data_IF_960852804131
#
_entry.id   IF_960852804131
#
_cell.length_a   1.000
_cell.length_b   1.000
_cell.length_c   1.000
_cell.angle_alpha   90.00
_cell.angle_beta   90.00
_cell.angle_gamma   90.00
#
_symmetry.space_group_name_H-M   'P 1'
#
loop_
_entity.id
_entity.type
_entity.pdbx_description
1 polymer ?
#
# COMPACT_ATOMS: atom_id res chain seq x y z
N UNK A 1 48.89 -2.67 69.08
CA UNK A 1 48.71 -1.39 69.17
C UNK A 1 48.48 -0.32 68.54
N UNK A 2 47.70 0.51 68.00
CA UNK A 2 46.76 1.18 68.59
C UNK A 2 45.24 0.60 68.44
N UNK A 3 44.70 1.65 69.33
CA UNK A 3 43.37 2.59 69.86
C UNK A 3 42.20 2.65 68.90
N UNK A 4 41.08 1.96 68.79
CA UNK A 4 40.09 2.13 68.81
C UNK A 4 39.75 4.06 69.45
N UNK A 5 39.08 4.80 69.04
CA UNK A 5 38.30 5.72 69.44
C UNK A 5 36.96 6.23 68.58
N UNK A 6 36.00 6.33 68.69
CA UNK A 6 34.52 6.08 70.15
C UNK A 6 33.63 6.89 69.52
N UNK A 7 32.64 6.14 69.47
CA UNK A 7 31.24 6.88 69.87
C UNK A 7 30.23 7.81 68.58
N UNK A 8 29.56 8.19 67.98
CA UNK A 8 27.95 8.17 69.29
C UNK A 8 26.83 7.71 68.62
N UNK A 9 25.55 6.52 69.42
CA UNK A 9 24.48 6.56 69.04
C UNK A 9 23.79 7.27 68.87
N UNK A 10 22.65 6.77 68.12
CA UNK A 10 20.64 7.05 68.82
C UNK A 10 19.83 6.48 67.19
N UNK A 11 19.65 4.90 67.12
CA UNK A 11 18.33 4.95 67.96
C UNK A 11 17.00 5.19 66.84
N UNK A 12 16.56 4.24 66.38
CA UNK A 12 14.94 4.86 66.11
C UNK A 12 14.67 2.88 65.81
N UNK A 13 14.38 2.67 66.52
CA UNK A 13 12.53 2.06 66.62
C UNK A 13 12.10 1.80 65.58
N UNK A 14 11.30 0.31 65.03
CA UNK A 14 10.28 -0.31 64.30
C UNK A 14 9.35 0.38 65.17
N UNK A 15 7.96 0.60 63.74
CA UNK A 15 7.33 0.72 64.08
C UNK A 15 6.65 -0.03 62.47
N UNK A 16 5.81 -1.29 62.79
CA UNK A 16 4.91 -1.91 62.08
C UNK A 16 3.82 -0.78 61.86
N UNK A 17 3.60 -0.68 60.23
CA UNK A 17 2.35 0.07 60.10
C UNK A 17 1.58 -0.77 58.80
N UNK A 18 0.45 -0.62 58.90
CA UNK A 18 -0.55 -1.50 58.42
C UNK A 18 -0.43 -1.64 56.74
N UNK A 19 -0.50 -2.65 56.30
CA UNK A 19 -0.98 -2.58 54.65
C UNK A 19 -2.62 -2.22 54.91
N UNK A 20 -2.51 -0.89 54.05
CA UNK A 20 -3.84 -0.01 53.38
C UNK A 20 -4.32 -0.84 52.22
N UNK A 21 -5.02 -2.10 52.26
CA UNK A 21 -5.86 -2.40 51.36
C UNK A 21 -6.40 -1.21 50.84
N UNK A 22 -5.89 -0.91 49.36
CA UNK A 22 -6.57 0.21 48.60
C UNK A 22 -6.90 -0.37 47.10
N UNK A 23 -7.95 -1.39 47.38
CA UNK A 23 -8.41 -1.69 45.95
C UNK A 23 -8.90 -0.76 45.02
N UNK A 24 -8.65 -0.58 44.11
CA UNK A 24 -9.72 0.34 42.62
C UNK A 24 -9.42 -0.04 41.40
N UNK A 25 -9.76 -0.83 41.17
CA UNK A 25 -9.72 -1.55 39.49
C UNK A 25 -9.54 0.00 38.42
N UNK A 26 -8.77 0.11 37.97
CA UNK A 26 -8.81 1.38 36.97
C UNK A 26 -8.39 0.59 35.88
N UNK A 27 -8.95 -0.55 35.12
CA UNK A 27 -9.09 -0.29 33.97
C UNK A 27 -8.82 0.60 33.06
N UNK A 28 -8.28 0.73 31.74
CA UNK A 28 -8.41 1.88 30.85
C UNK A 28 -9.61 2.73 31.00
N UNK A 29 -9.72 3.84 31.20
CA UNK A 29 -10.79 4.49 31.06
C UNK A 29 -10.80 4.41 29.58
N UNK A 30 -12.39 4.66 29.30
CA UNK A 30 -13.10 4.77 28.05
C UNK A 30 -12.95 5.67 27.13
N UNK A 31 -11.97 5.39 26.24
CA UNK A 31 -11.32 6.41 25.60
C UNK A 31 -12.57 7.96 25.22
N UNK A 32 -13.72 7.86 24.92
CA UNK A 32 -14.43 9.04 24.62
C UNK A 32 -16.06 8.08 25.47
N UNK A 33 -16.27 9.62 26.18
CA UNK A 33 -18.19 10.02 26.59
C UNK A 33 -18.81 8.94 25.97
N UNK A 34 -19.85 7.53 26.25
CA UNK A 34 -20.60 7.07 25.43
C UNK A 34 -21.59 8.04 25.27
N UNK A 35 -22.07 9.39 25.80
CA UNK A 35 -22.47 10.54 25.58
C UNK A 35 -22.42 11.03 23.96
N UNK A 36 -21.08 10.53 23.58
CA UNK A 36 -21.05 11.32 22.71
C UNK A 36 -21.71 11.76 21.02
N UNK A 37 -21.57 10.59 20.76
CA UNK A 37 -22.46 10.29 19.71
C UNK A 37 -24.16 11.07 19.95
N UNK A 38 -24.62 11.15 20.72
CA UNK A 38 -25.87 11.54 21.23
C UNK A 38 -25.98 12.88 21.15
N UNK A 39 -24.52 13.60 22.15
CA UNK A 39 -24.37 14.64 22.43
C UNK A 39 -23.95 15.76 21.34
N UNK A 40 -23.11 15.32 20.48
CA UNK A 40 -22.27 16.15 19.90
C UNK A 40 -22.16 15.83 18.19
N UNK A 41 -22.62 14.84 18.13
CA UNK A 41 -22.77 14.25 16.72
C UNK A 41 -24.71 14.52 16.21
N UNK A 42 -25.76 14.28 16.98
CA UNK A 42 -27.17 14.61 16.46
C UNK A 42 -27.68 13.40 16.80
N UNK A 43 -27.00 12.27 17.34
CA UNK A 43 -27.75 10.86 17.71
C UNK A 43 -28.73 10.46 17.28
N UNK A 44 -29.70 9.90 17.78
CA UNK A 44 -30.34 9.04 16.92
C UNK A 44 -31.70 9.81 16.47
N UNK A 45 -31.48 11.23 16.16
CA UNK A 45 -32.65 11.55 15.46
C UNK A 45 -33.12 11.24 13.91
N UNK A 46 -33.89 11.09 13.39
CA UNK A 46 -33.84 10.87 12.34
C UNK A 46 -34.36 11.81 11.69
N UNK A 47 -33.46 12.14 10.26
CA UNK A 47 -33.79 13.07 9.10
C UNK A 47 -33.43 11.73 7.83
N UNK A 48 -33.89 12.82 6.69
CA UNK A 48 -33.53 11.68 5.22
C UNK A 48 -32.23 11.46 5.34
N UNK A 49 -32.42 10.30 4.35
CA UNK A 49 -31.22 10.18 3.85
C UNK A 49 -30.20 10.23 2.91
N UNK A 50 -30.02 11.45 2.47
CA UNK A 50 -29.33 11.48 0.88
C UNK A 50 -29.23 10.74 -0.03
N UNK A 51 -28.25 9.80 0.39
CA UNK A 51 -28.27 8.60 -0.44
C UNK A 51 -29.17 7.66 -1.06
N UNK A 52 -30.08 7.83 0.05
CA UNK A 52 -31.04 6.42 0.04
C UNK A 52 -32.61 6.77 0.29
N UNK A 53 -33.28 7.61 -1.04
CA UNK A 53 -34.67 8.13 -1.14
C UNK A 53 -35.45 7.27 -0.71
N UNK A 54 -36.31 8.51 0.46
CA UNK A 54 -37.24 7.48 1.09
C UNK A 54 -37.21 6.63 2.40
N UNK A 55 -35.71 6.86 2.50
CA UNK A 55 -35.24 6.23 3.87
C UNK A 55 -34.74 7.23 4.93
N UNK A 56 -34.94 6.84 6.48
CA UNK A 56 -34.53 7.47 7.30
C UNK A 56 -33.32 7.14 8.20
N UNK A 57 -32.12 7.90 8.73
CA UNK A 57 -30.93 7.68 9.22
C UNK A 57 -31.01 8.57 10.17
N UNK A 58 -30.07 7.99 11.47
CA UNK A 58 -29.27 8.46 12.34
C UNK A 58 -28.90 9.66 12.11
N UNK A 59 -29.29 10.92 12.54
CA UNK A 59 -28.08 12.43 12.20
C UNK A 59 -26.63 12.10 12.67
N UNK A 60 -26.52 11.21 13.82
CA UNK A 60 -25.39 11.22 14.45
C UNK A 60 -24.59 10.34 13.29
N UNK A 61 -25.00 9.20 12.79
CA UNK A 61 -24.70 8.11 11.09
C UNK A 61 -24.72 8.92 10.57
N UNK A 62 -25.44 9.90 9.96
CA UNK A 62 -25.24 10.51 8.72
C UNK A 62 -23.97 11.53 8.47
N UNK A 63 -23.71 12.32 9.95
CA UNK A 63 -22.79 13.41 10.50
C UNK A 63 -21.27 12.33 10.13
N UNK A 64 -20.88 11.28 10.50
CA UNK A 64 -19.74 10.33 10.36
C UNK A 64 -19.55 9.74 8.94
N UNK A 65 -20.82 9.04 8.75
CA UNK A 65 -20.80 9.16 7.06
C UNK A 65 -20.56 9.95 5.87
N UNK A 66 -20.63 10.93 6.18
CA UNK A 66 -20.12 12.53 5.55
C UNK A 66 -19.01 12.79 5.34
N UNK A 67 -18.35 13.10 6.82
CA UNK A 67 -16.75 12.50 7.34
C UNK A 67 -15.65 11.54 6.59
N UNK A 68 -16.52 10.59 6.42
CA UNK A 68 -15.66 9.02 6.11
C UNK A 68 -15.50 9.24 4.24
N UNK A 69 -16.84 9.91 3.77
CA UNK A 69 -16.95 10.20 2.57
C UNK A 69 -15.70 10.89 2.18
N UNK A 70 -16.20 12.23 2.65
CA UNK A 70 -15.40 13.54 2.51
C UNK A 70 -13.95 12.92 2.52
N UNK A 71 -13.42 12.40 3.40
CA UNK A 71 -12.12 11.64 3.78
C UNK A 71 -11.69 10.97 2.81
N UNK A 72 -12.32 9.64 2.11
CA UNK A 72 -11.40 8.58 1.15
C UNK A 72 -11.76 10.28 0.26
N UNK A 73 -12.80 10.73 -0.36
CA UNK A 73 -12.42 11.69 -1.74
C UNK A 73 -11.40 12.70 -1.47
N UNK A 74 -11.16 12.87 -0.66
CA UNK A 74 -9.99 14.11 -0.46
C UNK A 74 -8.88 12.84 -0.70
N UNK A 75 -8.52 11.90 -0.46
CA UNK A 75 -7.30 10.72 -0.56
C UNK A 75 -7.58 10.86 -1.93
N UNK A 76 -8.39 10.22 -2.72
CA UNK A 76 -8.76 9.66 -3.54
C UNK A 76 -8.33 11.02 -4.63
N UNK A 77 -9.26 12.22 -4.30
CA UNK A 77 -8.84 13.34 -5.47
C UNK A 77 -6.91 13.98 -5.36
N UNK A 78 -6.33 13.50 -4.34
CA UNK A 78 -5.10 13.87 -4.04
C UNK A 78 -4.48 14.89 -4.59
N UNK A 79 -5.45 16.45 -4.35
CA UNK A 79 -5.24 17.47 -4.59
C UNK A 79 -3.73 17.88 -4.94
N UNK A 80 -3.23 18.55 -5.60
CA UNK A 80 -1.56 19.04 -4.84
C UNK A 80 -0.33 17.79 -4.83
N UNK A 81 -1.12 16.94 -4.62
CA UNK A 81 -0.40 15.69 -4.68
C UNK A 81 0.22 15.69 -2.82
N UNK A 82 -0.98 15.99 -2.62
CA UNK A 82 -0.63 15.93 -0.61
C UNK A 82 -0.32 15.10 -0.22
N UNK A 83 -1.76 13.81 -0.69
CA UNK A 83 -2.05 12.17 -0.24
C UNK A 83 -1.29 11.44 -1.28
N UNK A 84 -0.43 11.74 -1.92
CA UNK A 84 0.99 10.43 -2.53
C UNK A 84 1.22 9.63 -1.97
N UNK A 85 1.95 9.62 -0.81
CA UNK A 85 2.02 8.55 0.06
C UNK A 85 0.99 7.31 0.20
N UNK A 86 -0.30 7.91 0.88
CA UNK A 86 -1.53 6.85 0.48
C UNK A 86 -1.72 6.32 -0.41
N UNK A 87 -1.71 6.98 -1.64
CA UNK A 87 -2.38 6.37 -2.70
C UNK A 87 -1.83 4.56 -3.34
N UNK A 88 -0.90 4.28 -2.55
CA UNK A 88 -0.27 2.60 -3.02
C UNK A 88 -1.79 1.99 -2.00
N UNK A 89 -2.02 2.78 -0.91
CA UNK A 89 -3.01 1.53 0.10
C UNK A 89 -4.72 1.44 -0.25
N UNK A 90 -4.81 2.53 -1.67
CA UNK A 90 -5.90 2.38 -1.95
C UNK A 90 -6.11 2.07 -3.71
N UNK A 91 -5.39 1.48 -3.86
CA UNK A 91 -4.72 1.28 -5.43
C UNK A 91 -6.40 0.05 -6.23
N UNK A 92 -6.64 -0.59 -5.17
CA UNK A 92 -7.99 -1.46 -5.67
C UNK A 92 -9.19 -0.34 -5.24
N UNK A 93 -9.31 0.33 -4.67
CA UNK A 93 -10.79 1.42 -4.54
C UNK A 93 -10.41 1.96 -5.32
N UNK A 94 -9.89 3.05 -6.03
CA UNK A 94 -9.86 3.83 -7.16
C UNK A 94 -9.63 3.38 -8.62
N UNK A 95 -9.08 1.82 -8.57
CA UNK A 95 -9.27 1.29 -9.54
C UNK A 95 -10.78 0.91 -9.68
N UNK A 96 -11.84 0.49 -8.65
CA UNK A 96 -13.10 0.02 -8.88
C UNK A 96 -13.60 1.54 -8.99
N UNK A 97 -13.24 2.48 -8.27
CA UNK A 97 -14.58 3.85 -8.78
C UNK A 97 -14.22 4.37 -9.94
N UNK A 98 -12.53 4.10 -10.50
CA UNK A 98 -11.98 4.44 -12.09
C UNK A 98 -13.35 4.29 -12.96
N UNK A 99 -13.57 2.66 -12.47
CA UNK A 99 -14.47 1.67 -13.37
C UNK A 99 -16.12 2.16 -13.31
N UNK A 100 -16.31 2.87 -12.18
CA UNK A 100 -17.49 3.20 -12.01
C UNK A 100 -18.66 2.04 -11.20
N UNK A 101 -17.40 1.34 -10.46
CA UNK A 101 -17.66 0.22 -8.95
C UNK A 101 -17.71 0.95 -8.20
N UNK A 102 -18.72 0.86 -7.36
CA UNK A 102 -18.89 1.78 -6.21
C UNK A 102 -19.15 0.45 -5.00
N UNK A 103 -19.34 -0.32 -5.33
CA UNK A 103 -19.52 -1.34 -4.00
C UNK A 103 -18.60 -1.31 -3.14
N UNK A 104 -17.16 -1.37 -3.28
CA UNK A 104 -15.98 -1.18 -2.77
C UNK A 104 -16.03 -0.19 -2.10
N UNK A 105 -15.78 0.94 -2.50
CA UNK A 105 -16.26 2.38 -1.58
C UNK A 105 -17.31 2.29 -0.38
N UNK A 106 -18.59 1.70 -0.80
CA UNK A 106 -19.86 1.83 0.04
C UNK A 106 -19.23 1.15 0.97
N UNK A 107 -18.92 -0.57 0.81
CA UNK A 107 -18.70 -0.89 1.76
C UNK A 107 -17.17 -0.48 2.65
N UNK A 108 -16.14 0.26 2.33
CA UNK A 108 -15.10 0.88 2.93
C UNK A 108 -16.23 1.94 4.23
N UNK A 109 -16.99 2.51 3.53
CA UNK A 109 -17.23 4.12 3.71
C UNK A 109 -18.75 3.58 5.02
N UNK A 110 -19.26 2.65 5.25
CA UNK A 110 -20.43 1.79 6.05
C UNK A 110 -19.38 1.35 7.10
N UNK A 111 -18.62 0.21 6.96
CA UNK A 111 -17.88 0.11 7.73
C UNK A 111 -16.98 0.97 8.71
N UNK A 112 -16.13 1.94 8.48
CA UNK A 112 -15.66 2.81 9.42
C UNK A 112 -16.69 3.65 9.84
N UNK A 113 -17.89 4.04 9.12
CA UNK A 113 -18.73 4.57 9.95
C UNK A 113 -19.50 4.17 11.18
N UNK A 114 -19.66 2.78 11.25
CA UNK A 114 -20.04 1.90 11.86
C UNK A 114 -18.79 1.68 12.92
N UNK A 115 -18.12 1.36 13.01
CA UNK A 115 -16.79 1.59 14.13
C UNK A 115 -16.62 3.09 14.79
N UNK A 116 -16.92 3.84 14.12
CA UNK A 116 -17.03 5.14 14.42
C UNK A 116 -18.45 5.88 15.18
N UNK A 117 -19.18 4.95 14.85
CA UNK A 117 -20.84 5.25 15.75
C UNK A 117 -20.76 4.23 16.54
N UNK A 118 -20.15 3.09 16.72
CA UNK A 118 -20.02 2.75 18.40
C UNK A 118 -18.83 3.02 18.79
N UNK A 119 -17.61 3.26 18.45
CA UNK A 119 -16.81 4.05 19.73
C UNK A 119 -17.02 5.14 20.33
N UNK A 120 -18.23 6.08 19.40
CA UNK A 120 -18.92 7.21 20.15
C UNK A 120 -19.93 6.87 20.86
N UNK A 121 -20.31 5.65 21.47
CA UNK A 121 -21.54 5.57 22.26
C UNK A 121 -22.81 4.78 21.40
N UNK A 122 -22.99 5.04 19.78
CA UNK A 122 -24.48 4.50 19.40
C UNK A 122 -24.65 3.29 20.12
N UNK A 123 -26.17 2.94 19.67
CA UNK A 123 -26.44 1.81 20.48
C UNK A 123 -27.15 1.21 19.37
N UNK A 124 -27.18 1.53 18.51
CA UNK A 124 -27.76 1.16 17.15
C UNK A 124 -26.85 0.27 16.31
N UNK A 125 -25.88 0.76 16.41
CA UNK A 125 -24.61 -0.23 15.27
C UNK A 125 -23.79 -0.57 16.12
N UNK A 126 -22.94 -1.74 15.47
CA UNK A 126 -21.97 -2.57 15.81
C UNK A 126 -21.53 -2.79 14.86
N UNK A 127 -19.64 -2.51 15.12
CA UNK A 127 -18.95 -2.67 14.40
C UNK A 127 -18.18 -4.63 14.25
N UNK A 128 -18.74 -5.25 12.80
CA UNK A 128 -18.11 -6.21 13.07
C UNK A 128 -16.99 -6.99 11.92
N UNK A 129 -16.99 -5.64 11.74
CA UNK A 129 -15.13 -5.78 10.75
C UNK A 129 -14.49 -6.78 11.19
N UNK A 130 -13.00 -6.41 10.64
CA UNK A 130 -11.97 -7.32 10.86
C UNK A 130 -11.37 -6.36 12.47
N UNK A 131 -10.41 -7.08 13.41
CA UNK A 131 -9.51 -6.20 14.18
C UNK A 131 -9.13 -5.12 13.30
N UNK A 132 -8.29 -3.99 13.92
CA UNK A 132 -8.15 -2.75 13.39
C UNK A 132 -6.63 -3.45 13.10
N UNK A 133 -6.05 -4.35 13.45
CA UNK A 133 -4.79 -5.38 13.30
C UNK A 133 -5.05 -5.92 11.67
N UNK A 134 -5.66 -6.68 11.78
CA UNK A 134 -5.86 -7.91 10.71
C UNK A 134 -6.43 -7.16 9.39
N UNK A 135 -7.03 -5.96 9.56
CA UNK A 135 -7.74 -5.25 8.44
C UNK A 135 -6.74 -4.05 8.10
N UNK A 136 -5.65 -3.85 8.65
CA UNK A 136 -4.47 -3.34 8.07
C UNK A 136 -3.27 -4.31 7.54
N UNK A 137 -3.35 -5.56 7.64
CA UNK A 137 -2.25 -6.18 7.80
C UNK A 137 -2.54 -6.80 6.25
N UNK A 138 -1.14 -6.75 5.18
CA UNK A 138 -2.05 -7.05 3.56
C UNK A 138 -1.98 -8.93 3.96
N UNK A 139 -1.00 -9.18 4.46
CA UNK A 139 -1.22 -11.19 4.73
C UNK A 139 -2.56 -11.28 5.06
N UNK A 140 -3.02 -10.86 5.73
CA UNK A 140 -4.95 -11.18 6.23
C UNK A 140 -5.46 -10.43 5.07
N UNK A 141 -6.10 -9.14 4.98
CA UNK A 141 -6.45 -8.71 4.12
C UNK A 141 -6.05 -7.79 2.71
N UNK A 142 -6.27 -8.76 1.32
CA UNK A 142 -5.66 -8.51 0.16
C UNK A 142 -5.93 -6.85 -0.52
N UNK A 143 -6.98 -6.19 0.31
CA UNK A 143 -7.46 -5.12 -0.22
C UNK A 143 -6.15 -4.08 0.32
N UNK A 144 -5.61 -4.65 1.21
CA UNK A 144 -4.55 -3.68 2.10
C UNK A 144 -3.20 -3.91 1.14
N UNK A 145 -2.27 -2.43 0.69
CA UNK A 145 -1.67 -2.75 0.11
C UNK A 145 -0.09 -2.31 0.53
N UNK A 146 0.52 -3.15 1.69
CA UNK A 146 1.95 -2.93 2.39
C UNK A 146 0.84 -2.40 3.77
N UNK A 147 2.35 -2.57 4.84
CA UNK A 147 1.76 -2.21 6.51
C UNK A 147 1.59 -0.65 6.34
N UNK A 148 1.28 -0.20 7.59
CA UNK A 148 1.09 1.51 7.39
C UNK A 148 2.42 1.92 8.64
N UNK A 149 3.11 2.95 8.63
CA UNK A 149 4.20 3.49 9.61
C UNK A 149 3.16 4.73 10.32
N UNK A 150 3.98 5.80 10.94
CA UNK A 150 3.42 6.63 11.71
C UNK A 150 3.12 7.70 10.71
N UNK A 151 3.92 8.03 10.17
CA UNK A 151 4.07 9.26 9.18
C UNK A 151 2.35 9.00 8.81
N UNK A 152 2.59 7.67 7.55
CA UNK A 152 1.20 7.50 6.87
C UNK A 152 0.12 7.74 7.82
N UNK A 153 0.09 7.36 9.31
CA UNK A 153 -0.83 7.47 10.01
C UNK A 153 -1.72 8.59 10.31
N UNK A 154 0.09 9.20 10.43
CA UNK A 154 -0.39 11.26 10.40
C UNK A 154 -1.20 11.93 9.59
N UNK A 155 -0.95 11.23 8.32
CA UNK A 155 -1.54 11.87 7.26
C UNK A 155 -2.84 11.37 6.47
N UNK A 156 -3.31 10.51 7.36
CA UNK A 156 -4.41 10.16 7.46
C UNK A 156 -5.12 10.96 7.98
N UNK A 157 -4.87 10.81 9.55
CA UNK A 157 -5.77 11.55 10.46
C UNK A 157 -5.24 13.25 9.70
N UNK A 158 -4.42 13.88 9.19
CA UNK A 158 -4.92 14.96 8.61
C UNK A 158 -5.88 14.84 7.19
N UNK A 159 -5.90 13.88 6.57
CA UNK A 159 -7.55 13.61 5.85
C UNK A 159 -8.58 13.48 6.33
N UNK A 160 -8.72 12.72 7.66
CA UNK A 160 -9.65 12.65 7.90
C UNK A 160 -10.93 14.75 8.90
N UNK A 161 -9.19 15.40 9.14
CA UNK A 161 -9.74 16.72 9.65
C UNK A 161 -9.96 17.73 8.42
N UNK A 162 -9.10 17.41 7.71
CA UNK A 162 -10.25 18.05 6.38
C UNK A 162 -11.41 17.60 6.21
N UNK A 163 -11.86 16.21 5.47
CA UNK A 163 -13.04 15.56 5.46
C UNK A 163 -13.82 16.06 6.71
N UNK A 164 -13.48 16.27 7.81
CA UNK A 164 -14.71 16.94 8.59
C UNK A 164 -14.71 18.65 8.43
N UNK A 165 -13.41 18.88 8.17
CA UNK A 165 -13.75 20.66 7.83
C UNK A 165 -14.83 20.85 6.53
N UNK A 166 -14.77 19.88 5.47
CA UNK A 166 -16.02 20.09 4.14
C UNK A 166 -16.85 19.58 4.23
N UNK A 167 -17.38 18.88 5.72
CA UNK A 167 -18.43 18.84 6.02
C UNK A 167 -18.96 20.13 7.48
N UNK A 168 -18.48 20.60 7.12
CA UNK A 168 -18.66 21.90 8.36
C UNK A 168 -18.91 21.60 9.77
N UNK A 169 -17.80 20.38 10.11
CA UNK A 169 -17.36 20.01 11.41
C UNK A 169 -15.95 20.62 11.95
N UNK A 170 -16.20 21.23 12.04
CA UNK A 170 -14.76 22.21 12.72
C UNK A 170 -14.82 22.37 14.03
N UNK A 171 -15.96 22.56 15.02
CA UNK A 171 -15.54 22.59 16.25
C UNK A 171 -14.68 21.49 16.84
N UNK A 172 -13.55 22.26 17.69
CA UNK A 172 -12.82 21.41 18.34
C UNK A 172 -13.30 20.96 19.82
N UNK A 173 -14.22 20.61 19.95
CA UNK A 173 -15.15 19.52 20.70
C UNK A 173 -15.77 18.18 19.78
N UNK A 174 -15.69 18.78 18.93
CA UNK A 174 -16.05 17.49 17.80
C UNK A 174 -14.65 17.15 17.31
N UNK A 175 -13.93 17.49 16.78
CA UNK A 175 -12.69 17.03 16.08
C UNK A 175 -11.55 16.14 17.15
N UNK A 176 -11.52 16.61 18.31
CA UNK A 176 -10.50 16.98 19.44
C UNK A 176 -10.44 15.27 19.98
N UNK A 177 -12.04 14.71 20.19
CA UNK A 177 -12.21 13.69 21.02
C UNK A 177 -12.25 12.71 19.54
N UNK A 178 -12.63 13.16 18.21
CA UNK A 178 -12.37 12.01 17.45
C UNK A 178 -10.86 11.89 17.23
N UNK A 179 -9.93 12.94 17.16
CA UNK A 179 -8.27 12.44 16.90
C UNK A 179 -8.18 11.34 18.04
N UNK A 180 -8.67 11.74 19.18
CA UNK A 180 -8.15 11.25 20.57
C UNK A 180 -8.92 9.19 19.99
N UNK A 181 -9.71 9.18 19.36
CA UNK A 181 -10.46 8.23 19.66
C UNK A 181 -9.29 7.38 18.38
N UNK A 182 -9.11 8.20 17.10
CA UNK A 182 -7.83 7.18 16.12
C UNK A 182 -7.14 7.15 16.90
N UNK A 183 -6.16 7.81 17.61
CA UNK A 183 -4.91 7.83 18.00
C UNK A 183 -4.86 6.98 19.12
N UNK A 184 -6.42 6.22 19.59
CA UNK A 184 -6.11 5.09 20.47
C UNK A 184 -5.90 3.56 19.64
N UNK A 185 -6.66 3.31 18.06
CA UNK A 185 -6.52 2.63 17.11
C UNK A 185 -4.94 2.59 16.58
N UNK A 186 -4.25 3.40 16.63
CA UNK A 186 -2.84 3.31 16.31
C UNK A 186 -1.77 2.32 16.45
N UNK A 187 -1.81 2.23 17.67
CA UNK A 187 -0.83 0.69 17.75
C UNK A 187 -0.98 -0.46 16.74
N UNK A 188 -2.36 -1.23 16.82
CA UNK A 188 -2.65 -2.21 16.15
C UNK A 188 -2.81 -1.95 14.62
N UNK A 189 -3.20 -0.69 14.61
CA UNK A 189 -2.93 -0.21 12.96
C UNK A 189 -1.26 0.05 12.15
N UNK A 190 -0.50 0.89 12.98
CA UNK A 190 1.15 0.89 12.59
C UNK A 190 1.51 -0.57 12.89
N UNK A 191 1.96 -0.95 11.83
CA UNK A 191 2.83 -2.19 11.48
C UNK A 191 4.09 -2.48 11.13
N UNK A 192 4.32 -1.12 10.15
CA UNK A 192 5.59 -0.87 9.64
C UNK A 192 6.53 0.01 10.65
N UNK A 193 8.12 -0.15 10.77
CA UNK A 193 8.88 1.07 11.19
C UNK A 193 8.87 2.18 10.24
N UNK A 194 9.49 3.27 11.73
CA UNK A 194 9.23 4.41 11.02
C UNK A 194 10.57 4.61 10.13
N UNK A 195 10.65 5.32 9.21
CA UNK A 195 11.33 5.51 8.15
C UNK A 195 11.57 4.77 7.09
N UNK A 196 10.94 3.35 7.07
CA UNK A 196 10.72 2.25 5.88
C UNK A 196 10.08 2.67 5.14
N UNK A 197 10.44 2.60 3.98
CA UNK A 197 9.59 2.91 3.35
C UNK A 197 8.56 1.80 2.68
N UNK A 198 7.66 1.97 1.51
CA UNK A 198 7.18 0.76 0.88
C UNK A 198 7.96 -0.16 0.33
N UNK A 199 7.81 -1.36 -0.13
CA UNK A 199 8.37 -1.84 -0.90
C UNK A 199 8.26 -1.25 -2.48
N UNK A 200 9.54 -1.63 -3.93
CA UNK A 200 8.39 -0.86 -4.92
C UNK A 200 7.18 -1.62 -5.46
N UNK A 201 6.68 -2.98 -5.16
CA UNK A 201 5.39 -3.40 -5.27
C UNK A 201 4.52 -3.04 -5.09
N UNK A 202 4.33 -2.41 -3.47
CA UNK A 202 3.30 -2.20 -2.83
C UNK A 202 3.29 -0.68 -3.30
N UNK A 203 4.38 -0.04 -3.97
CA UNK A 203 4.14 1.59 -4.57
C UNK A 203 3.95 1.64 -6.09
N UNK A 204 3.89 0.61 -6.35
CA UNK A 204 2.99 0.18 -7.75
C UNK A 204 1.61 0.12 -7.70
N UNK A 205 0.93 -0.42 -6.84
CA UNK A 205 -0.26 -1.19 -6.34
C UNK A 205 -0.25 -2.46 -5.77
N UNK A 206 0.65 -3.03 -5.64
CA UNK A 206 0.70 -4.29 -5.14
C UNK A 206 -0.04 -5.26 -5.15
N UNK A 207 -0.23 -6.24 -4.26
CA UNK A 207 -1.05 -7.61 -4.50
C UNK A 207 -2.86 -7.44 -4.78
N UNK A 208 -3.37 -6.40 -4.30
CA UNK A 208 -4.42 -5.91 -4.97
C UNK A 208 -5.19 -6.05 -6.13
N UNK A 209 -6.19 -7.32 -6.32
CA UNK A 209 -6.24 -7.17 -7.72
C UNK A 209 -7.45 -6.32 -8.11
N UNK A 210 -7.53 -6.09 -9.50
CA UNK A 210 -7.93 -5.02 -10.48
C UNK A 210 -8.61 -5.51 -11.70
N UNK A 211 -9.21 -5.00 -12.42
CA UNK A 211 -9.38 -5.66 -13.39
C UNK A 211 -7.87 -5.88 -14.58
N UNK A 212 -7.96 -6.71 -15.55
CA UNK A 212 -7.20 -6.36 -16.41
C UNK A 212 -6.91 -5.68 -17.60
N UNK A 213 -6.37 -4.63 -18.06
CA UNK A 213 -6.71 -4.05 -19.00
C UNK A 213 -6.10 -4.67 -20.71
N UNK A 214 -5.63 -5.60 -20.32
CA UNK A 214 -5.08 -6.55 -21.45
C UNK A 214 -5.91 -7.78 -21.82
N UNK A 215 -6.84 -8.21 -20.62
CA UNK A 215 -7.47 -9.51 -20.79
C UNK A 215 -8.72 -8.73 -19.79
N UNK A 216 -9.79 -9.35 -20.98
CA UNK A 216 -11.18 -9.13 -20.50
C UNK A 216 -11.97 -9.65 -19.33
N UNK A 217 -12.25 -9.36 -18.87
CA UNK A 217 -12.86 -10.34 -17.20
C UNK A 217 -12.04 -11.12 -16.88
N UNK A 218 -10.69 -10.86 -16.71
CA UNK A 218 -9.54 -11.47 -15.73
C UNK A 218 -9.10 -10.33 -14.81
N UNK A 219 -9.01 -10.40 -13.64
CA UNK A 219 -8.22 -9.87 -12.60
C UNK A 219 -6.64 -9.98 -12.42
N UNK A 220 -6.07 -9.01 -12.16
CA UNK A 220 -4.51 -9.15 -12.00
C UNK A 220 -4.24 -8.27 -10.81
N UNK A 221 -3.11 -8.27 -10.24
CA UNK A 221 -2.01 -7.21 -9.01
C UNK A 221 -1.93 -6.12 -9.43
N UNK A 222 -2.23 -4.84 -9.01
CA UNK A 222 -2.10 -3.69 -9.33
C UNK A 222 -1.35 -3.50 -9.78
N UNK A 223 -0.20 -3.82 -8.73
CA UNK A 223 1.54 -3.71 -9.25
C UNK A 223 2.03 -4.17 -10.05
N UNK A 224 1.34 -5.02 -10.85
CA UNK A 224 1.57 -5.82 -11.45
C UNK A 224 1.60 -5.04 -13.38
N UNK A 225 0.92 -4.27 -13.38
CA UNK A 225 0.27 -3.92 -14.46
C UNK A 225 1.69 -2.90 -15.18
N UNK A 226 1.61 -2.09 -14.20
CA UNK A 226 3.26 -1.10 -14.87
C UNK A 226 4.30 -1.85 -15.26
N UNK A 227 4.29 -3.06 -14.50
CA UNK A 227 5.43 -3.83 -14.91
C UNK A 227 5.82 -4.38 -16.34
N UNK A 228 4.31 -4.83 -16.46
CA UNK A 228 3.64 -5.91 -17.77
C UNK A 228 4.03 -4.61 -19.05
N UNK A 229 3.82 -3.72 -18.90
CA UNK A 229 3.24 -2.71 -19.47
C UNK A 229 4.63 -2.12 -20.07
N UNK A 230 5.54 -1.58 -19.20
CA UNK A 230 7.28 -1.32 -19.31
C UNK A 230 7.78 -2.22 -20.01
N UNK A 231 7.39 -3.42 -19.40
CA UNK A 231 8.41 -4.60 -20.23
C UNK A 231 7.90 -4.90 -21.52
N UNK A 232 6.27 -5.39 -21.87
CA UNK A 232 5.72 -4.93 -23.39
C UNK A 232 6.45 -4.40 -24.15
N UNK A 233 6.28 -2.89 -23.68
CA UNK A 233 7.21 -1.30 -24.25
C UNK A 233 8.59 -1.98 -24.46
N UNK A 234 9.49 -2.08 -23.67
CA UNK A 234 10.86 -2.60 -24.28
C UNK A 234 10.96 -3.46 -25.27
N UNK A 235 10.25 -4.35 -25.27
CA UNK A 235 10.04 -5.38 -26.28
C UNK A 235 9.72 -4.98 -27.72
N UNK A 236 8.87 -4.14 -27.83
CA UNK A 236 8.50 -3.40 -29.01
C UNK A 236 9.34 -1.96 -29.43
N UNK A 237 9.99 -1.96 -28.15
CA UNK A 237 10.88 -0.42 -28.60
C UNK A 237 12.36 -1.03 -29.39
N UNK A 238 12.97 -2.51 -28.81
CA UNK A 238 13.49 -3.20 -29.50
C UNK A 238 13.45 -4.05 -30.84
N UNK A 239 12.05 -4.50 -30.62
CA UNK A 239 11.60 -5.07 -32.09
C UNK A 239 11.08 -4.08 -32.84
N UNK A 240 10.79 -2.96 -32.82
CA UNK A 240 10.85 -1.68 -33.91
C UNK A 240 12.08 -1.26 -34.24
N UNK A 241 12.83 -1.01 -33.54
CA UNK A 241 14.48 -0.75 -33.79
C UNK A 241 14.58 0.53 -34.47
N UNK A 242 13.77 1.58 -34.25
CA UNK A 242 13.43 2.83 -35.27
C UNK A 242 15.12 3.88 -34.95
N UNK A 243 15.50 3.84 -36.25
CA UNK A 243 16.74 4.69 -36.49
C UNK A 243 18.12 3.99 -36.81
N UNK A 244 17.48 2.16 -36.37
CA UNK A 244 18.74 1.21 -36.46
C UNK A 244 18.77 1.32 -34.96
N UNK A 245 18.70 1.75 -33.98
CA UNK A 245 19.48 2.40 -32.45
C UNK A 245 19.68 0.93 -32.23
N UNK A 246 18.98 0.21 -31.78
CA UNK A 246 19.05 -1.28 -31.42
C UNK A 246 19.47 -2.75 -32.01
N UNK A 247 20.10 -1.83 -33.10
CA UNK A 247 20.98 -3.03 -34.27
C UNK A 247 21.79 -4.31 -33.16
N UNK A 248 22.76 -3.86 -32.42
CA UNK A 248 23.10 -4.79 -31.41
C UNK A 248 22.15 -5.33 -30.88
N UNK A 249 20.84 -5.37 -30.82
CA UNK A 249 20.24 -6.39 -29.83
C UNK A 249 19.63 -7.20 -30.69
N UNK A 250 19.63 -6.61 -32.28
CA UNK A 250 18.39 -7.62 -32.58
C UNK A 250 18.86 -8.78 -33.16
N UNK A 251 20.10 -9.77 -32.79
CA UNK A 251 20.18 -10.83 -33.46
C UNK A 251 20.05 -11.65 -32.00
N UNK A 252 19.45 -11.23 -30.79
CA UNK A 252 19.45 -12.03 -29.77
C UNK A 252 18.01 -12.77 -29.78
N UNK A 253 17.27 -11.32 -30.45
CA UNK A 253 15.86 -11.58 -30.76
C UNK A 253 15.29 -12.22 -31.67
N UNK A 254 15.92 -12.69 -32.78
CA UNK A 254 15.93 -13.07 -33.83
C UNK A 254 14.88 -14.04 -34.27
N UNK A 255 14.58 -15.35 -33.03
CA UNK A 255 13.44 -16.07 -32.54
C UNK A 255 12.32 -15.61 -32.76
N UNK A 256 12.18 -14.71 -31.67
CA UNK A 256 11.29 -14.01 -31.16
C UNK A 256 10.69 -13.34 -32.66
N UNK A 257 11.41 -12.46 -33.32
CA UNK A 257 10.77 -11.89 -34.50
C UNK A 257 10.03 -12.35 -35.34
N UNK A 258 10.83 -13.70 -35.92
CA UNK A 258 10.61 -14.72 -36.44
C UNK A 258 9.05 -15.20 -35.99
N UNK A 259 9.04 -15.46 -35.00
CA UNK A 259 7.42 -15.97 -34.51
C UNK A 259 6.32 -15.08 -34.67
N UNK A 260 6.93 -13.82 -34.16
CA UNK A 260 5.77 -12.55 -34.86
C UNK A 260 5.04 -12.17 -35.72
N UNK A 261 6.42 -12.66 -36.72
CA UNK A 261 6.09 -12.06 -37.90
C UNK A 261 5.03 -13.42 -38.93
N UNK A 262 5.46 -14.45 -38.27
CA UNK A 262 4.35 -15.47 -38.51
C UNK A 262 3.37 -15.65 -38.06
N UNK A 263 2.45 -14.65 -36.89
CA UNK A 263 1.76 -14.56 -36.21
C UNK A 263 1.16 -14.94 -34.86
N UNK A 264 2.66 -15.84 -34.60
CA UNK A 264 2.29 -16.13 -33.55
C UNK A 264 3.04 -15.55 -32.32
N UNK A 265 2.31 -15.34 -31.15
CA UNK A 265 2.67 -14.44 -29.81
C UNK A 265 3.04 -15.16 -28.77
N UNK A 266 2.89 -17.09 -29.17
CA UNK A 266 3.28 -17.37 -27.78
C UNK A 266 4.75 -16.55 -27.13
N UNK A 267 5.85 -17.08 -27.80
CA UNK A 267 7.01 -16.73 -27.23
C UNK A 267 7.11 -15.33 -26.98
N UNK A 268 6.36 -14.21 -27.67
CA UNK A 268 6.34 -12.81 -27.19
C UNK A 268 5.71 -12.57 -25.92
N UNK A 269 4.66 -13.63 -25.52
CA UNK A 269 3.59 -13.24 -24.62
C UNK A 269 4.48 -13.93 -23.17
N UNK A 270 5.68 -15.18 -23.43
CA UNK A 270 6.54 -16.09 -22.33
C UNK A 270 7.22 -14.81 -21.99
N UNK A 271 7.90 -14.42 -22.96
CA UNK A 271 9.56 -13.18 -22.33
C UNK A 271 8.55 -12.44 -21.34
N UNK A 272 7.48 -11.93 -22.34
CA UNK A 272 6.91 -10.40 -21.44
C UNK A 272 6.60 -10.67 -19.49
N UNK A 273 5.70 -12.18 -20.20
CA UNK A 273 5.69 -12.99 -18.16
C UNK A 273 6.50 -12.83 -17.41
N UNK A 274 7.48 -13.75 -18.01
CA UNK A 274 8.73 -13.88 -17.34
C UNK A 274 9.30 -13.14 -16.93
N UNK A 275 9.86 -12.05 -17.79
CA UNK A 275 9.88 -10.67 -17.22
C UNK A 275 9.67 -10.11 -16.34
N UNK A 276 8.37 -9.80 -16.52
CA UNK A 276 7.35 -9.19 -15.35
C UNK A 276 7.29 -10.36 -14.26
N UNK A 277 7.35 -11.38 -14.26
CA UNK A 277 7.47 -11.97 -12.56
C UNK A 277 8.86 -12.00 -12.14
N UNK A 278 9.84 -12.26 -12.69
CA UNK A 278 10.95 -11.72 -12.28
C UNK A 278 10.83 -10.20 -11.41
N UNK A 279 10.66 -9.14 -12.16
CA UNK A 279 11.02 -7.92 -11.76
C UNK A 279 9.52 -7.49 -10.17
N UNK A 280 9.06 -8.31 -10.33
CA UNK A 280 7.48 -8.57 -9.21
C UNK A 280 8.20 -9.24 -8.14
N UNK A 281 8.68 -10.34 -8.50
CA UNK A 281 9.20 -11.02 -7.64
C UNK A 281 10.32 -10.24 -7.02
N UNK A 282 11.13 -9.70 -7.49
CA UNK A 282 12.69 -8.68 -7.11
C UNK A 282 12.00 -7.83 -6.54
N UNK A 283 10.80 -7.02 -6.63
CA UNK A 283 10.26 -5.47 -5.82
C UNK A 283 9.43 -5.92 -4.93
N UNK A 284 9.16 -7.17 -4.63
CA UNK A 284 8.22 -7.46 -3.11
C UNK A 284 7.23 -7.87 -3.38
N UNK A 285 6.68 -8.64 -4.59
CA UNK A 285 5.59 -9.56 -4.53
C UNK A 285 5.80 -10.51 -3.94
N UNK A 286 4.59 -10.82 -2.81
CA UNK A 286 4.71 -12.26 -2.22
C UNK A 286 3.44 -13.19 -2.57
N UNK A 287 3.10 -13.05 -3.85
CA UNK A 287 2.18 -13.69 -4.96
C UNK A 287 2.87 -14.36 -6.16
N UNK A 288 3.29 -13.20 -6.32
CA UNK A 288 4.52 -13.89 -8.05
C UNK A 288 5.75 -14.18 -7.83
N UNK A 289 6.06 -15.39 -8.35
CA UNK A 289 7.30 -16.20 -8.17
C UNK A 289 7.44 -16.10 -9.90
N UNK A 290 9.42 -15.73 -10.17
CA UNK A 290 9.54 -16.07 -11.23
C UNK A 290 10.30 -17.77 -10.79
N UNK A 291 9.49 -18.84 -11.79
CA UNK A 291 9.82 -20.14 -12.66
C UNK A 291 10.50 -20.44 -13.57
N UNK A 292 10.79 -19.33 -14.71
CA UNK A 292 11.99 -19.53 -15.18
C UNK A 292 13.51 -19.87 -14.98
N UNK A 293 14.07 -19.91 -16.22
CA UNK A 293 15.67 -20.46 -16.01
C UNK A 293 16.32 -18.78 -14.65
N UNK A 294 17.04 -19.50 -14.50
CA UNK A 294 18.56 -18.69 -13.70
C UNK A 294 19.03 -17.72 -14.39
N UNK A 295 19.52 -16.52 -14.48
CA UNK A 295 19.58 -15.62 -14.94
C UNK A 295 21.09 -15.77 -16.07
N UNK A 296 22.00 -16.69 -15.60
CA UNK A 296 22.89 -17.44 -16.30
C UNK A 296 22.17 -18.19 -17.21
N UNK A 297 21.92 -18.80 -17.14
CA UNK A 297 21.35 -20.40 -18.06
C UNK A 297 20.50 -20.16 -19.06
N UNK A 298 19.55 -18.77 -18.61
CA UNK A 298 18.33 -17.87 -19.62
C UNK A 298 19.23 -17.27 -20.72
N UNK A 299 20.52 -16.88 -20.24
CA UNK A 299 21.27 -16.21 -21.11
C UNK A 299 22.21 -16.60 -22.11
N UNK A 300 22.82 -17.99 -21.46
CA UNK A 300 23.52 -19.09 -22.45
C UNK A 300 22.72 -19.50 -23.62
N UNK A 301 23.59 -19.50 -24.81
CA UNK A 301 23.32 -19.92 -25.76
C UNK A 301 23.11 -21.90 -26.02
N UNK A 302 24.30 -21.91 -25.35
CA UNK A 302 24.73 -23.38 -24.81
C UNK A 302 23.12 -23.91 -23.94
N UNK A 303 22.66 -23.56 -22.55
CA UNK A 303 21.29 -24.15 -22.21
C UNK A 303 19.92 -23.31 -22.85
N UNK A 304 20.01 -21.86 -23.13
CA UNK A 304 18.75 -21.55 -23.82
C UNK A 304 18.77 -21.19 -25.60
N UNK A 305 18.39 -22.17 -26.31
CA UNK A 305 18.56 -21.97 -27.78
C UNK A 305 18.02 -20.80 -28.29
N UNK A 306 16.98 -20.26 -27.57
CA UNK A 306 16.55 -18.65 -28.06
C UNK A 306 17.55 -17.44 -27.90
N UNK A 307 18.89 -17.70 -27.20
CA UNK A 307 20.34 -16.71 -27.13
C UNK A 307 21.08 -17.52 -28.52
N UNK A 308 21.31 -16.37 -29.23
CA UNK A 308 22.22 -16.26 -30.36
C UNK A 308 23.35 -16.40 -30.60
N UNK A 309 23.80 -15.80 -28.78
CA UNK A 309 24.78 -15.57 -28.68
C UNK A 309 25.13 -15.29 -26.96
N UNK A 310 26.38 -14.68 -26.55
CA UNK A 310 26.74 -14.02 -25.34
C UNK A 310 26.51 -12.72 -25.01
N UNK A 311 25.74 -12.23 -24.19
CA UNK A 311 25.70 -10.69 -24.02
C UNK A 311 26.65 -10.24 -23.49
N UNK A 312 27.61 -8.90 -23.96
CA UNK A 312 28.43 -8.15 -23.57
C UNK A 312 28.02 -7.11 -22.42
N UNK A 313 28.73 -5.97 -21.85
CA UNK A 313 27.69 -5.52 -21.14
C UNK A 313 27.65 -4.27 -21.97
N UNK A 314 28.15 -3.94 -23.20
CA UNK A 314 27.88 -2.75 -24.25
C UNK A 314 26.14 -3.23 -24.70
N UNK A 315 26.07 -4.81 -24.87
CA UNK A 315 24.50 -5.08 -25.08
C UNK A 315 23.60 -4.77 -23.88
N UNK A 316 23.91 -4.99 -22.90
CA UNK A 316 23.23 -4.94 -21.43
C UNK A 316 23.05 -3.56 -21.20
N UNK A 317 23.88 -2.76 -21.37
CA UNK A 317 23.86 -1.15 -21.17
C UNK A 317 22.74 -0.76 -22.20
N UNK A 318 23.01 -1.57 -23.62
CA UNK A 318 22.30 -0.78 -24.74
C UNK A 318 20.47 -1.12 -24.31
N UNK A 319 20.28 -2.39 -23.32
CA UNK A 319 19.16 -2.65 -23.45
C UNK A 319 18.59 -2.53 -22.21
N UNK A 320 19.15 -1.88 -21.22
CA UNK A 320 18.62 -0.92 -20.00
C UNK A 320 18.03 0.72 -20.30
N UNK A 321 18.94 1.23 -21.76
CA UNK A 321 18.60 2.69 -22.30
C UNK A 321 16.85 2.29 -22.86
N UNK A 322 17.06 1.24 -23.71
CA UNK A 322 15.41 0.60 -23.98
C UNK A 322 14.43 0.26 -23.00
N UNK A 323 14.27 -0.08 -21.88
CA UNK A 323 13.85 -0.35 -20.53
C UNK A 323 13.46 1.47 -19.71
N UNK A 324 14.82 2.24 -19.76
CA UNK A 324 13.84 3.51 -19.93
C UNK A 324 12.93 4.16 -20.93
N UNK A 325 13.59 3.94 -22.09
CA UNK A 325 13.01 4.65 -23.18
C UNK A 325 10.95 4.00 -22.82
N UNK A 326 10.85 2.83 -22.41
CA UNK A 326 10.24 2.70 -22.67
C UNK A 326 9.27 2.89 -21.32
N UNK A 327 9.96 3.16 -20.01
CA UNK A 327 9.47 3.76 -19.15
C UNK A 327 8.92 4.99 -19.07
N UNK A 328 10.10 5.79 -19.89
CA UNK A 328 9.87 7.47 -20.18
C UNK A 328 8.16 7.99 -21.10
N UNK A 329 8.44 6.63 -22.15
CA UNK A 329 7.33 6.67 -22.83
C UNK A 329 6.08 6.50 -21.67
N UNK A 330 5.64 5.63 -20.93
CA UNK A 330 4.39 5.22 -20.29
C UNK A 330 4.35 5.91 -19.62
N UNK A 331 5.69 7.24 -19.05
CA UNK A 331 5.37 8.12 -18.17
C UNK A 331 5.38 7.68 -16.56
N UNK A 332 6.61 6.91 -16.47
CA UNK A 332 6.61 6.26 -15.18
C UNK A 332 7.92 7.01 -14.46
N UNK A 333 7.22 7.86 -13.15
CA UNK A 333 8.26 8.51 -12.46
C UNK A 333 9.43 8.35 -12.79
N UNK A 334 10.37 9.39 -12.51
CA UNK A 334 11.69 8.97 -12.81
C UNK A 334 12.23 8.39 -11.11
N UNK A 335 11.88 8.83 -9.94
CA UNK A 335 12.43 8.08 -8.84
C UNK A 335 12.04 6.78 -8.65
N UNK A 336 11.23 6.05 -9.60
CA UNK A 336 10.86 4.51 -10.22
C UNK A 336 11.81 4.42 -11.02
N UNK A 337 11.86 4.60 -12.05
CA UNK A 337 12.64 4.32 -13.41
C UNK A 337 14.38 4.08 -12.78
N UNK A 338 14.68 5.05 -11.23
CA UNK A 338 15.80 5.00 -10.68
C UNK A 338 16.04 3.53 -10.17
N UNK A 339 15.26 3.74 -9.25
CA UNK A 339 15.03 2.41 -7.95
C UNK A 339 15.20 0.69 -9.44
N UNK A 340 14.49 0.69 -10.27
CA UNK A 340 14.39 0.08 -11.49
C UNK A 340 15.94 -0.63 -11.92
N UNK A 341 16.25 0.90 -12.18
CA UNK A 341 17.75 0.88 -13.00
C UNK A 341 18.96 0.50 -11.95
N UNK A 342 19.19 0.93 -10.40
CA UNK A 342 19.36 0.37 -9.48
C UNK A 342 19.28 -1.52 -9.62
N UNK A 343 18.10 -2.17 -9.64
CA UNK A 343 18.00 -3.46 -9.36
C UNK A 343 18.53 -3.91 -10.84
N UNK A 344 18.53 -3.42 -12.10
CA UNK A 344 18.71 -4.18 -13.57
C UNK A 344 19.98 -4.26 -13.63
N UNK A 345 20.93 -2.45 -12.88
CA UNK A 345 22.17 -2.92 -12.46
C UNK A 345 23.26 -3.50 -11.63
N UNK A 346 22.19 -3.99 -10.66
CA UNK A 346 22.87 -4.43 -9.26
C UNK A 346 24.00 -5.86 -9.86
N UNK A 347 25.10 -5.97 -9.36
CA UNK A 347 26.16 -6.80 -9.65
C UNK A 347 25.98 -8.04 -9.73
N UNK A 348 24.80 -9.13 -8.99
CA UNK A 348 24.73 -10.88 -9.05
C UNK A 348 23.92 -10.19 -10.38
N UNK A 349 22.75 -9.40 -10.83
CA UNK A 349 22.48 -10.01 -12.17
C UNK A 349 22.95 -9.61 -12.93
N UNK A 350 23.30 -8.37 -13.62
CA UNK A 350 24.47 -7.76 -14.03
C UNK A 350 25.31 -8.99 -14.43
N UNK A 351 25.68 -9.23 -13.13
CA UNK A 351 26.99 -10.78 -13.72
C UNK A 351 26.23 -11.99 -13.98
N UNK A 352 25.43 -12.10 -14.25
CA UNK A 352 24.62 -13.38 -14.23
C UNK A 352 24.21 -13.21 -15.95
N UNK A 353 23.96 -12.01 -16.48
CA UNK A 353 23.55 -12.17 -18.12
C UNK A 353 24.32 -11.64 -18.49
N UNK A 354 25.52 -10.92 -17.95
CA UNK A 354 26.91 -10.80 -19.22
C UNK A 354 27.82 -11.58 -18.93
N UNK A 355 27.80 -12.41 -20.24
CA UNK A 355 28.89 -13.59 -20.16
C UNK A 355 29.50 -13.78 -21.11
N UNK A 356 29.76 -12.29 -22.03
CA UNK A 356 30.13 -12.15 -23.50
C UNK A 356 31.77 -11.04 -23.58
#
# INVERSE_FOLDING_TARGET
>A
MRKVNYWLASALVGFSVALSSCDREDGPEPIMDDSFYSTKLGGETRVADPMNSGQMIEQGFLNLRTVVTNTVVTIATNEGGKYDALQPYFSVLLSEVGRGETSGLNHLVMEFSEFLAQATGSKNFSYTGLSMADAHNPALHSRMNGTINNADYDLFIGAVVEGAAQAGITSADVIGPVGQLLESVRQPIVQRADGASLDLYSRLGGSGLVADPDNEGQLIEAGYIPLRAVVTGTVLIIATNEGGKYNSLQPYFSVLLAEVGAGNTSGFTMLVSDFSDLLAESIGSQNIEYNGLNMVDAHNPATNPRMTGLITSADYDLFIQAVVEAAVELNVPTSVIGEFGGLLTSPGLKGAIVQG
#
